data_IF_471999708504
#
_entry.id   IF_471999708504
#
_cell.length_a   1.000
_cell.length_b   1.000
_cell.length_c   1.000
_cell.angle_alpha   90.00
_cell.angle_beta   90.00
_cell.angle_gamma   90.00
#
_symmetry.space_group_name_H-M   'P 1'
#
loop_
_entity.id
_entity.type
_entity.pdbx_description
1 polymer ?
#
# COMPACT_ATOMS: atom_id res chain seq x y z
N UNK A 1 -2.34 -21.59 29.81
CA UNK A 1 -2.43 -21.97 28.08
C UNK A 1 -3.78 -21.33 28.18
N UNK A 2 -3.82 -20.52 26.80
CA UNK A 2 -5.46 -20.38 27.10
C UNK A 2 -5.54 -20.31 25.39
N UNK A 3 -6.28 -21.39 24.85
CA UNK A 3 -6.78 -21.08 23.39
C UNK A 3 -8.37 -20.48 23.34
N UNK A 4 -8.55 -20.06 22.41
CA UNK A 4 -9.82 -18.83 22.04
C UNK A 4 -10.18 -19.34 20.43
N UNK A 5 -11.34 -20.20 20.42
CA UNK A 5 -11.60 -20.59 19.82
C UNK A 5 -13.15 -19.23 19.00
N UNK A 6 -12.58 -18.81 17.55
CA UNK A 6 -13.57 -18.29 17.19
C UNK A 6 -14.12 -19.01 15.79
N UNK A 7 -15.91 -18.93 15.70
CA UNK A 7 -16.36 -19.43 15.06
C UNK A 7 -16.71 -18.91 13.66
N UNK A 8 -16.32 -18.38 13.56
CA UNK A 8 -15.97 -17.21 11.82
C UNK A 8 -14.61 -17.31 11.62
N UNK A 9 -14.30 -17.78 10.72
CA UNK A 9 -13.43 -17.79 9.62
C UNK A 9 -13.12 -16.71 9.35
N UNK A 10 -11.70 -16.66 9.30
CA UNK A 10 -11.34 -14.58 8.73
C UNK A 10 -10.29 -14.11 9.28
N UNK A 11 -10.00 -12.44 9.08
CA UNK A 11 -8.38 -11.85 9.32
C UNK A 11 -8.22 -11.17 10.50
N UNK A 12 -7.80 -11.56 11.27
CA UNK A 12 -7.91 -10.77 12.70
C UNK A 12 -6.90 -9.68 12.88
N UNK A 13 -6.84 -8.67 13.63
CA UNK A 13 -5.76 -8.08 13.90
C UNK A 13 -6.88 -6.85 14.78
N UNK A 14 -5.44 -6.13 15.62
CA UNK A 14 -6.09 -5.34 16.90
C UNK A 14 -5.33 -4.44 16.37
N UNK A 15 -5.83 -2.77 16.97
CA UNK A 15 -5.09 -1.82 17.54
C UNK A 15 -5.10 -1.22 18.34
N UNK A 16 -4.50 -0.29 18.98
CA UNK A 16 -4.34 0.65 19.83
C UNK A 16 -5.63 1.68 19.89
N UNK A 17 -6.84 2.10 20.42
CA UNK A 17 -8.25 3.24 19.93
C UNK A 17 -7.52 4.57 19.92
N UNK A 18 -7.57 5.21 18.95
CA UNK A 18 -7.13 6.14 18.62
C UNK A 18 -5.80 6.18 17.78
N UNK A 19 -5.51 4.94 17.61
CA UNK A 19 -3.78 4.83 16.32
C UNK A 19 -4.11 3.25 15.76
N UNK A 20 -5.29 3.27 14.63
CA UNK A 20 -5.69 2.41 13.81
C UNK A 20 -5.53 1.71 12.77
N UNK A 21 -4.22 2.86 12.94
CA UNK A 21 -3.31 2.55 11.30
C UNK A 21 -2.05 1.98 11.91
N UNK A 22 -1.54 1.94 13.03
CA UNK A 22 -0.69 0.53 13.84
C UNK A 22 -1.14 -0.34 14.31
N UNK A 23 -1.60 -1.18 13.00
CA UNK A 23 -2.40 -2.64 13.30
C UNK A 23 -0.87 -3.64 13.68
N UNK A 24 -1.10 -4.47 14.56
CA UNK A 24 -0.70 -5.86 14.89
C UNK A 24 -0.66 -6.74 13.53
N UNK A 25 0.13 -7.49 13.67
CA UNK A 25 0.21 -8.28 12.16
C UNK A 25 -1.24 -9.06 12.23
N UNK A 26 -1.50 -9.41 10.50
CA UNK A 26 -2.85 -10.30 10.48
C UNK A 26 -3.03 -11.52 11.09
N UNK A 27 -3.70 -12.16 12.04
CA UNK A 27 -3.96 -13.91 12.23
C UNK A 27 -4.81 -14.12 11.62
N UNK A 28 -4.68 -15.05 10.44
CA UNK A 28 -5.32 -15.73 9.94
C UNK A 28 -6.17 -17.09 10.83
N UNK A 29 -7.30 -17.00 11.26
CA UNK A 29 -8.00 -18.03 12.22
C UNK A 29 -8.78 -18.94 10.90
N UNK A 30 -8.65 -20.25 11.41
CA UNK A 30 -9.09 -21.63 10.28
C UNK A 30 -8.39 -21.44 8.64
N UNK A 31 -6.73 -20.76 9.13
CA UNK A 31 -5.87 -21.34 7.81
C UNK A 31 -6.28 -21.32 6.11
N UNK A 32 -7.42 -21.95 5.91
CA UNK A 32 -8.16 -22.44 4.66
C UNK A 32 -8.42 -21.46 3.67
N UNK A 33 -9.59 -20.20 4.38
CA UNK A 33 -10.11 -19.14 3.78
C UNK A 33 -10.12 -17.60 4.42
N UNK A 34 -8.78 -17.51 4.35
CA UNK A 34 -8.06 -16.07 4.62
C UNK A 34 -7.84 -14.70 3.56
N UNK A 35 -8.40 -14.20 3.34
CA UNK A 35 -7.67 -12.75 2.67
C UNK A 35 -6.80 -12.03 3.48
N UNK A 36 -5.89 -11.92 3.32
CA UNK A 36 -4.78 -10.62 3.88
C UNK A 36 -3.58 -10.09 2.76
N UNK A 37 -3.81 -8.81 3.34
CA UNK A 37 -2.63 -8.07 2.83
C UNK A 37 -1.89 -7.23 3.84
N UNK A 38 -0.67 -7.51 3.35
CA UNK A 38 0.63 -7.49 4.00
C UNK A 38 1.23 -5.95 3.32
N UNK A 39 1.33 -5.17 3.77
CA UNK A 39 2.10 -3.98 3.30
C UNK A 39 3.77 -4.03 3.54
N UNK A 40 4.87 -3.54 3.10
CA UNK A 40 6.09 -3.82 3.16
C UNK A 40 6.39 -2.72 4.49
N UNK A 41 5.85 -1.58 3.97
CA UNK A 41 6.00 -0.05 4.83
C UNK A 41 4.29 0.62 4.91
N UNK A 42 4.22 1.01 5.84
CA UNK A 42 2.84 1.27 6.59
C UNK A 42 3.18 3.05 6.43
N UNK A 43 4.01 3.95 6.48
CA UNK A 43 4.44 5.08 5.91
C UNK A 43 5.74 5.49 5.44
N UNK A 44 5.94 6.27 4.41
CA UNK A 44 6.53 6.39 3.74
C UNK A 44 6.74 8.22 3.32
N UNK A 45 8.24 8.74 3.97
CA UNK A 45 8.04 10.39 3.89
C UNK A 45 8.73 10.13 2.55
N UNK A 46 8.79 11.28 1.46
CA UNK A 46 9.72 10.61 0.26
C UNK A 46 9.82 12.11 -0.37
N UNK A 47 10.82 12.78 -0.90
CA UNK A 47 11.11 14.35 -1.72
C UNK A 47 10.39 14.32 -2.89
N UNK A 48 10.07 15.48 -3.37
CA UNK A 48 9.28 15.86 -4.19
C UNK A 48 10.06 16.01 -5.72
N UNK A 49 9.62 15.45 -6.75
CA UNK A 49 10.34 14.62 -7.93
C UNK A 49 11.28 13.62 -7.82
N UNK A 50 11.04 12.54 -6.57
CA UNK A 50 12.05 11.07 -6.47
C UNK A 50 10.77 10.07 -7.02
N UNK A 51 11.17 8.50 -6.66
CA UNK A 51 10.53 7.65 -7.04
C UNK A 51 10.45 7.11 -5.70
N UNK A 52 9.06 6.04 -5.94
CA UNK A 52 8.98 5.26 -4.81
C UNK A 52 8.24 4.04 -4.48
N UNK A 53 8.63 2.84 -4.38
CA UNK A 53 7.92 1.80 -4.59
C UNK A 53 6.99 1.93 -3.67
N UNK A 54 6.08 0.88 -3.40
CA UNK A 54 4.83 0.34 -2.81
C UNK A 54 4.82 -0.63 -2.30
N UNK A 55 4.94 -1.63 -1.92
CA UNK A 55 4.88 -3.29 -2.12
C UNK A 55 3.79 -3.71 -0.71
N UNK A 56 3.30 -4.62 -1.34
CA UNK A 56 2.58 -5.49 -0.27
C UNK A 56 2.79 -7.16 -0.91
N UNK A 57 2.43 -7.94 -0.14
CA UNK A 57 2.44 -9.29 -0.28
C UNK A 57 0.69 -9.22 0.21
N UNK A 58 0.24 -10.67 -0.37
CA UNK A 58 -1.48 -10.89 0.01
C UNK A 58 -1.84 -12.14 -0.07
N UNK A 59 -2.88 -12.79 0.97
CA UNK A 59 -3.24 -14.37 0.47
C UNK A 59 -4.44 -14.00 0.05
N UNK A 60 -4.62 -15.47 -0.21
CA UNK A 60 -6.21 -15.23 -0.50
C UNK A 60 -6.60 -17.06 -0.40
N UNK A 61 -7.90 -17.79 -0.28
CA UNK A 61 -7.95 -19.28 -0.78
C UNK A 61 -7.79 -19.98 -1.34
N UNK A 62 -7.24 -20.87 -1.98
CA UNK A 62 -6.55 -21.48 -3.11
C UNK A 62 -7.94 -21.79 -3.92
N UNK A 63 -9.41 -22.08 -3.58
CA UNK A 63 -10.42 -21.79 -4.38
C UNK A 63 -10.50 -20.68 -5.03
N UNK A 64 -9.85 -19.63 -5.16
CA UNK A 64 -10.18 -18.05 -5.93
C UNK A 64 -9.17 -18.47 -6.76
N UNK A 65 -9.92 -18.01 -8.01
CA UNK A 65 -8.77 -17.48 -9.22
C UNK A 65 -8.83 -15.79 -9.62
N UNK A 66 -7.74 -15.48 -9.28
CA UNK A 66 -7.10 -14.20 -9.38
C UNK A 66 -8.02 -13.58 -10.77
N UNK A 67 -8.33 -12.54 -10.52
CA UNK A 67 -9.30 -11.84 -11.60
C UNK A 67 -8.06 -10.37 -11.91
N UNK A 68 -7.25 -9.85 -11.22
CA UNK A 68 -6.30 -9.08 -11.15
C UNK A 68 -6.35 -8.04 -10.24
N UNK A 69 -4.93 -7.62 -10.16
CA UNK A 69 -5.03 -6.33 -9.32
C UNK A 69 -4.74 -4.86 -9.27
N UNK A 70 -5.20 -4.07 -8.63
CA UNK A 70 -4.48 -2.85 -8.60
C UNK A 70 -4.25 -1.71 -7.39
N UNK A 71 -4.06 -0.64 -7.71
CA UNK A 71 -3.93 0.40 -6.45
C UNK A 71 -4.49 1.28 -6.70
N UNK A 72 -5.11 1.92 -5.85
CA UNK A 72 -6.02 2.78 -5.48
C UNK A 72 -5.96 4.16 -4.44
N UNK A 73 -6.82 5.01 -3.99
CA UNK A 73 -6.86 6.05 -3.06
C UNK A 73 -8.03 6.43 -3.12
N UNK A 74 -8.73 6.90 -1.65
CA UNK A 74 -10.07 7.47 -1.71
C UNK A 74 -10.10 8.47 -2.74
N UNK A 75 -9.77 9.25 -3.32
CA UNK A 75 -9.81 10.33 -4.23
C UNK A 75 -9.68 9.61 -6.01
N UNK A 76 -9.18 8.88 -5.55
CA UNK A 76 -9.07 7.95 -6.79
C UNK A 76 -9.48 6.31 -6.88
N UNK A 77 -10.53 6.14 -6.56
CA UNK A 77 -11.00 4.67 -6.14
C UNK A 77 -11.34 3.64 -7.36
N UNK A 78 -10.37 3.75 -8.41
CA UNK A 78 -10.56 3.04 -9.69
C UNK A 78 -8.77 2.67 -10.01
N UNK A 79 -8.34 1.85 -10.71
CA UNK A 79 -6.86 1.65 -10.75
C UNK A 79 -6.25 3.15 -11.34
N UNK A 80 -5.09 3.17 -10.09
CA UNK A 80 -4.53 4.76 -10.35
C UNK A 80 -4.29 4.77 -12.00
N UNK A 81 -3.51 3.50 -12.72
CA UNK A 81 -2.35 3.56 -14.18
C UNK A 81 -3.98 4.40 -15.37
N UNK A 82 -5.11 4.02 -14.68
CA UNK A 82 -7.06 5.12 -15.38
C UNK A 82 -6.37 6.54 -15.62
N UNK A 83 -6.36 6.85 -14.15
CA UNK A 83 -6.05 8.40 -14.05
C UNK A 83 -4.69 8.90 -14.89
N UNK A 84 -5.43 10.30 -16.05
CA UNK A 84 -4.41 11.09 -16.73
C UNK A 84 -3.35 11.77 -15.88
N UNK A 85 -3.46 11.91 -14.40
CA UNK A 85 -2.66 12.47 -13.65
C UNK A 85 -1.45 11.71 -13.40
N UNK A 86 -1.77 10.00 -13.39
CA UNK A 86 -0.67 9.11 -13.46
C UNK A 86 -0.07 8.16 -14.46
N UNK A 87 -0.70 8.36 -15.89
CA UNK A 87 -0.17 8.50 -16.53
C UNK A 87 1.22 8.67 -16.95
N UNK A 88 2.02 7.68 -17.14
CA UNK A 88 3.58 7.38 -17.34
C UNK A 88 4.40 7.22 -15.55
N UNK A 89 3.84 7.41 -14.94
CA UNK A 89 4.29 7.47 -13.83
C UNK A 89 4.08 6.23 -12.77
N UNK A 90 3.22 6.31 -12.85
CA UNK A 90 2.67 4.58 -11.87
C UNK A 90 2.95 3.61 -12.97
N UNK A 91 3.44 3.05 -12.44
CA UNK A 91 3.92 1.22 -13.37
C UNK A 91 3.79 0.23 -12.00
N UNK A 92 2.86 -0.82 -12.57
CA UNK A 92 3.16 -2.16 -11.74
C UNK A 92 3.78 -2.93 -12.30
N UNK A 93 4.41 -3.81 -11.20
CA UNK A 93 5.81 -4.95 -10.68
C UNK A 93 4.90 -6.08 -10.22
N UNK A 94 5.28 -7.44 -10.68
CA UNK A 94 4.12 -8.67 -10.32
C UNK A 94 5.28 -9.76 -10.59
N UNK A 95 6.59 -9.54 -9.76
CA UNK A 95 7.93 -10.00 -9.64
C UNK A 95 7.44 -11.81 -9.14
N UNK A 96 6.65 -11.87 -8.10
CA UNK A 96 6.46 -13.34 -7.53
C UNK A 96 4.97 -13.55 -7.46
N UNK A 97 4.66 -14.62 -7.21
CA UNK A 97 2.77 -15.25 -6.94
C UNK A 97 3.37 -14.34 -5.47
N UNK A 98 1.69 -13.71 -5.43
CA UNK A 98 1.10 -12.62 -4.49
C UNK A 98 1.93 -12.19 -3.74
N UNK A 99 2.56 -11.29 -4.47
CA UNK A 99 3.80 -9.92 -4.50
C UNK A 99 3.43 -8.55 -5.39
N UNK A 100 3.26 -7.69 -5.08
CA UNK A 100 2.75 -6.95 -6.31
C UNK A 100 2.91 -5.50 -5.50
N UNK A 101 4.08 -4.66 -6.32
CA UNK A 101 4.70 -3.68 -5.95
C UNK A 101 3.82 -2.27 -7.52
N UNK A 102 3.77 -1.19 -6.99
CA UNK A 102 3.04 -0.21 -7.23
C UNK A 102 4.45 0.67 -7.22
N UNK A 103 4.91 1.33 -8.45
CA UNK A 103 5.87 2.41 -8.66
C UNK A 103 5.40 3.87 -9.56
N UNK A 104 5.58 4.88 -8.31
CA UNK A 104 5.28 6.00 -8.32
C UNK A 104 6.74 7.07 -8.94
N UNK A 105 6.93 7.45 -10.05
CA UNK A 105 7.92 8.34 -10.14
C UNK A 105 7.12 10.13 -10.50
N UNK A 106 7.95 10.62 -10.40
CA UNK A 106 7.96 12.24 -10.61
C UNK A 106 7.50 13.00 -9.26
N UNK A 107 7.36 12.56 -7.82
CA UNK A 107 6.43 12.32 -7.20
C UNK A 107 6.22 14.10 -6.83
N UNK A 108 4.88 14.25 -6.53
CA UNK A 108 4.34 15.81 -5.96
C UNK A 108 4.09 15.72 -4.74
N UNK A 109 3.44 16.74 -4.11
CA UNK A 109 3.23 16.92 -2.81
C UNK A 109 1.38 16.48 -2.86
N UNK A 110 0.50 16.58 -4.12
CA UNK A 110 -0.34 16.42 -4.49
C UNK A 110 -0.56 14.20 -4.33
N UNK A 111 0.22 14.02 -4.71
CA UNK A 111 0.77 12.65 -5.03
C UNK A 111 0.69 12.20 -2.77
N UNK A 112 0.80 13.03 -2.03
CA UNK A 112 0.09 12.64 -0.63
C UNK A 112 -1.21 11.82 -0.52
N UNK A 113 -0.93 10.44 0.11
CA UNK A 113 -2.28 10.05 0.07
C UNK A 113 -2.26 8.42 0.88
N UNK A 114 -3.56 8.56 1.54
CA UNK A 114 -3.33 6.73 2.03
C UNK A 114 -3.31 6.09 0.20
N UNK A 115 -2.73 4.99 -0.29
CA UNK A 115 -2.50 4.22 -0.79
C UNK A 115 -2.99 2.54 -0.88
N UNK A 116 -3.74 1.87 -1.12
CA UNK A 116 -4.29 0.72 -1.30
C UNK A 116 -4.27 0.17 -1.96
N UNK A 117 -4.14 -1.94 -1.70
CA UNK A 117 -4.25 -2.91 -2.51
C UNK A 117 -5.37 -3.20 -3.18
N UNK A 118 -5.73 -3.14 -4.15
CA UNK A 118 -6.70 -4.35 -4.53
C UNK A 118 -7.14 -5.31 -4.86
N UNK A 119 -7.73 -6.29 -4.63
CA UNK A 119 -7.28 -7.79 -5.46
C UNK A 119 -8.82 -8.03 -6.09
N UNK A 120 -9.01 -8.31 -7.44
CA UNK A 120 -10.16 -8.66 -8.06
C UNK A 120 -10.03 -10.27 -7.94
N UNK A 121 -11.34 -10.88 -7.95
CA UNK A 121 -11.62 -12.29 -7.80
C UNK A 121 -12.47 -12.67 -8.68
N UNK A 122 -12.56 -13.69 -9.62
CA UNK A 122 -13.82 -14.08 -10.99
C UNK A 122 -14.56 -14.30 -10.03
N UNK A 123 -15.15 -14.56 -8.93
CA UNK A 123 -16.53 -15.15 -8.78
C UNK A 123 -17.03 -14.74 -7.12
N UNK A 124 -16.01 -13.65 -6.58
CA UNK A 124 -16.85 -12.99 -5.32
C UNK A 124 -16.24 -11.52 -5.37
N UNK A 125 -15.91 -11.27 -6.43
CA UNK A 125 -15.75 -9.87 -6.12
C UNK A 125 -14.15 -9.30 -5.68
N UNK A 126 -14.17 -8.07 -5.04
CA UNK A 126 -12.86 -7.23 -4.58
C UNK A 126 -12.95 -7.60 -3.34
N UNK A 127 -11.43 -7.54 -2.80
CA UNK A 127 -10.97 -7.72 -1.23
C UNK A 127 -9.86 -6.34 -1.04
N UNK A 128 -9.96 -5.39 0.14
CA UNK A 128 -9.21 -4.70 -0.07
C UNK A 128 -8.72 -4.98 1.33
N UNK A 129 -7.43 -4.72 2.26
CA UNK A 129 -7.43 -4.19 3.70
C UNK A 129 -8.03 -2.94 3.86
N UNK A 130 -8.32 -2.95 5.47
CA UNK A 130 -8.55 -1.79 5.90
C UNK A 130 -8.02 0.05 5.70
N UNK A 131 -6.57 -1.02 5.75
CA UNK A 131 -5.70 0.17 5.81
C UNK A 131 -4.48 -0.27 5.16
N UNK A 132 -3.99 1.07 4.30
CA UNK A 132 -3.48 1.30 3.07
C UNK A 132 -1.71 1.98 3.76
N UNK A 133 -1.19 2.09 2.87
CA UNK A 133 0.17 2.54 3.06
C UNK A 133 0.14 4.40 2.88
N UNK A 134 0.32 5.26 4.30
CA UNK A 134 0.55 6.43 3.64
C UNK A 134 1.77 6.87 2.97
N UNK A 135 1.53 7.42 2.07
CA UNK A 135 2.69 8.30 1.43
C UNK A 135 2.80 10.14 1.72
N UNK A 136 3.67 10.06 2.57
CA UNK A 136 4.18 11.81 2.29
C UNK A 136 5.08 12.25 1.56
N UNK A 137 4.54 13.18 0.70
CA UNK A 137 5.64 13.98 -0.13
C UNK A 137 5.79 15.03 0.80
N UNK A 138 6.93 15.84 0.52
CA UNK A 138 8.02 17.14 1.00
C UNK A 138 8.67 17.64 0.14
N UNK A 139 8.05 19.00 0.09
CA UNK A 139 9.05 19.89 -0.80
C UNK A 139 10.62 20.21 -0.55
N UNK A 140 11.95 20.13 -0.14
CA UNK A 140 12.67 20.11 -0.08
C UNK A 140 13.13 21.87 -0.79
N UNK A 141 13.03 23.05 -0.46
CA UNK A 141 13.76 23.93 -0.97
C UNK A 141 15.44 23.91 -0.86
N UNK A 142 16.02 23.65 -1.66
CA UNK A 142 17.07 23.47 -1.19
C UNK A 142 17.92 25.20 -1.39
N UNK A 143 17.53 25.25 -0.06
CA UNK A 143 18.59 27.07 0.06
C UNK A 143 19.94 26.65 -0.13
N UNK A 144 20.54 26.60 -1.36
CA UNK A 144 22.00 26.81 -1.62
C UNK A 144 22.45 27.40 -1.02
N UNK A 145 23.19 27.42 0.02
CA UNK A 145 24.32 28.54 1.03
C UNK A 145 25.27 28.25 -0.06
N UNK A 146 25.44 29.40 -1.19
CA UNK A 146 26.93 29.53 -1.97
C UNK A 146 28.11 30.11 -1.19
N UNK A 147 28.65 29.28 0.04
CA UNK A 147 29.87 30.09 0.82
C UNK A 147 30.95 30.24 -0.15
N UNK A 148 30.73 31.94 -0.48
CA UNK A 148 32.62 32.68 -1.20
C UNK A 148 33.48 33.00 -0.40
N UNK A 149 34.49 31.41 -0.26
CA UNK A 149 35.40 31.71 0.72
C UNK A 149 36.19 32.99 -0.44
N UNK A 150 36.34 33.57 0.32
CA UNK A 150 37.20 34.99 -0.31
C UNK A 150 38.91 34.84 0.70
N UNK A 151 39.96 34.00 -0.07
CA UNK A 151 41.34 33.98 0.46
C UNK A 151 41.63 35.62 0.04
N UNK A 152 42.38 35.60 1.42
CA UNK A 152 43.44 36.78 1.29
C UNK A 152 44.64 36.62 0.76
#
# INVERSE_FOLDING_TARGET
KYSVFSVDAGSYSCAVKGHEDLRSPVVCVRDKNCWSVTYTNRRICVLKNSTVDISCSYTHPSSYIEGGSFWFTQKDPLDLSSYSKYAGRVRYNRNTENHHTMIITDLTENDSAEYKFRLLTTNEGRFSSLTGVILTVTGNTLHTVTTVIVQV
#
